data_IF_839842801048
#
_entry.id   IF_839842801048
#
_cell.length_a   1.000
_cell.length_b   1.000
_cell.length_c   1.000
_cell.angle_alpha   90.00
_cell.angle_beta   90.00
_cell.angle_gamma   90.00
#
_symmetry.space_group_name_H-M   'P 1'
#
loop_
_entity.id
_entity.type
_entity.pdbx_description
1 polymer ?
#
# COMPACT_ATOMS: atom_id res chain seq x y z
N UNK A 1 -15.62 -11.86 21.95
CA UNK A 1 -16.59 -11.42 21.66
C UNK A 1 -16.91 -9.77 21.74
N UNK A 2 -17.48 -9.50 23.23
CA UNK A 2 -18.12 -8.09 23.45
C UNK A 2 -17.05 -6.86 22.80
N UNK A 3 -15.39 -7.44 22.84
CA UNK A 3 -14.78 -6.05 23.07
C UNK A 3 -14.58 -5.57 21.33
N UNK A 4 -14.67 -6.47 20.63
CA UNK A 4 -15.30 -5.53 19.64
C UNK A 4 -15.97 -4.93 19.23
N UNK A 5 -17.41 -5.22 19.53
CA UNK A 5 -18.64 -4.08 18.93
C UNK A 5 -18.43 -3.27 20.20
N UNK A 6 -17.73 -3.23 21.40
CA UNK A 6 -17.34 -1.73 22.11
C UNK A 6 -16.39 -1.09 21.42
N UNK A 7 -15.28 -1.38 20.54
CA UNK A 7 -14.20 -0.70 20.03
C UNK A 7 -15.17 -0.05 18.64
N UNK A 8 -16.19 -1.07 17.77
CA UNK A 8 -16.83 -0.41 16.88
C UNK A 8 -18.08 0.97 16.86
N UNK A 9 -18.32 0.46 18.19
CA UNK A 9 -19.57 1.86 19.23
C UNK A 9 -18.63 2.96 18.99
N UNK A 10 -17.68 2.79 19.78
CA UNK A 10 -17.07 3.97 20.02
C UNK A 10 -16.25 4.59 18.99
N UNK A 11 -15.76 4.32 17.79
CA UNK A 11 -15.58 5.17 16.59
C UNK A 11 -16.33 5.39 15.77
N UNK A 12 -18.18 4.53 15.97
CA UNK A 12 -19.06 5.00 15.37
C UNK A 12 -19.69 6.28 16.09
N UNK A 13 -19.61 6.29 17.63
CA UNK A 13 -19.64 7.92 18.44
C UNK A 13 -18.94 8.80 18.30
N UNK A 14 -17.24 8.30 18.03
CA UNK A 14 -16.62 9.04 17.43
C UNK A 14 -16.80 10.12 16.66
N UNK A 15 -17.31 9.40 15.25
CA UNK A 15 -17.70 9.93 14.18
C UNK A 15 -18.62 10.77 13.91
N UNK A 16 -19.66 10.51 14.34
CA UNK A 16 -20.99 11.37 15.29
C UNK A 16 -20.84 12.45 15.50
N UNK A 17 -19.67 12.57 16.75
CA UNK A 17 -19.39 13.88 17.16
C UNK A 17 -18.08 14.43 16.45
N UNK A 18 -17.36 14.09 15.70
CA UNK A 18 -16.57 14.24 14.73
C UNK A 18 -17.75 15.36 13.72
N UNK A 19 -18.42 14.78 12.99
CA UNK A 19 -19.44 15.08 11.96
C UNK A 19 -20.37 16.60 12.73
N UNK A 20 -20.76 16.24 14.01
CA UNK A 20 -21.03 17.42 14.45
C UNK A 20 -20.65 18.38 15.18
N UNK A 21 -19.84 18.47 15.65
CA UNK A 21 -18.74 19.47 15.51
C UNK A 21 -18.28 20.13 14.29
N UNK A 22 -18.31 19.30 13.72
CA UNK A 22 -17.63 19.85 11.97
C UNK A 22 -19.30 20.81 11.37
N UNK A 23 -20.33 20.32 11.18
CA UNK A 23 -21.48 21.25 11.20
C UNK A 23 -21.88 22.37 12.13
N UNK A 24 -20.98 22.47 13.16
CA UNK A 24 -21.15 23.68 14.46
C UNK A 24 -20.39 24.71 13.71
N UNK A 25 -19.24 24.16 13.24
CA UNK A 25 -18.26 25.50 13.07
C UNK A 25 -18.93 25.68 12.23
N UNK A 26 -18.81 24.98 11.08
CA UNK A 26 -19.39 25.47 9.82
C UNK A 26 -20.45 26.54 9.98
N UNK A 27 -21.67 26.37 10.73
CA UNK A 27 -23.17 26.91 11.11
C UNK A 27 -22.11 28.56 12.00
N UNK A 28 -21.47 28.44 12.49
CA UNK A 28 -21.09 29.08 13.19
C UNK A 28 -20.40 30.24 12.08
N UNK A 29 -19.27 29.81 11.42
CA UNK A 29 -18.59 30.78 10.13
C UNK A 29 -19.74 30.88 9.53
N UNK A 30 -20.73 30.85 8.80
CA UNK A 30 -21.77 31.31 8.50
C UNK A 30 -22.98 32.22 8.97
N UNK A 31 -22.71 32.04 10.42
CA UNK A 31 -23.82 33.06 10.95
C UNK A 31 -23.05 34.30 11.04
N UNK A 32 -21.75 33.87 11.73
CA UNK A 32 -20.22 35.20 11.70
C UNK A 32 -20.48 36.02 10.54
N UNK A 33 -20.49 34.87 9.26
CA UNK A 33 -20.47 35.85 8.26
C UNK A 33 -21.50 36.35 7.63
N UNK A 34 -22.67 36.22 7.86
CA UNK A 34 -24.05 36.88 7.70
C UNK A 34 -24.47 37.90 8.84
N UNK A 35 -24.02 38.23 10.07
CA UNK A 35 -24.21 39.01 11.31
C UNK A 35 -24.15 40.25 10.49
N UNK A 36 -25.30 41.10 10.84
CA UNK A 36 -26.07 42.61 10.17
C UNK A 36 -25.20 42.91 11.32
N UNK A 37 -23.75 44.38 10.36
CA UNK A 37 -23.31 45.25 11.01
C UNK A 37 -24.32 46.55 10.96
N UNK A 38 -24.62 46.98 12.69
CA UNK A 38 -25.59 47.86 12.51
C UNK A 38 -24.70 49.27 12.17
N UNK A 39 -25.14 50.11 11.90
CA UNK A 39 -24.75 51.74 11.18
C UNK A 39 -23.83 51.99 12.13
N UNK A 40 -24.31 51.78 13.77
CA UNK A 40 -23.40 52.56 14.54
C UNK A 40 -22.32 51.46 15.03
N UNK A 41 -21.99 50.59 14.23
CA UNK A 41 -20.44 49.25 14.88
C UNK A 41 -19.77 50.00 14.80
N UNK A 42 -18.47 49.73 16.06
CA UNK A 42 -17.56 50.10 16.38
C UNK A 42 -16.44 49.10 15.32
N UNK A 43 -16.08 49.76 15.32
CA UNK A 43 -13.99 48.72 14.39
C UNK A 43 -14.04 47.64 15.93
N UNK A 44 -14.33 47.94 17.40
CA UNK A 44 -13.98 46.57 17.87
C UNK A 44 -15.33 45.71 17.59
N UNK A 45 -16.07 45.34 17.19
CA UNK A 45 -17.21 45.05 16.82
C UNK A 45 -17.05 44.30 15.39
N UNK A 46 -16.22 44.62 14.76
CA UNK A 46 -15.42 44.23 12.67
C UNK A 46 -14.59 43.43 13.71
N UNK A 47 -13.73 43.74 14.46
CA UNK A 47 -12.56 43.17 15.05
C UNK A 47 -13.16 41.62 15.78
N UNK A 48 -14.05 41.81 16.36
CA UNK A 48 -14.84 40.26 17.09
C UNK A 48 -15.01 39.74 16.49
N UNK A 49 -15.70 40.09 15.28
CA UNK A 49 -16.51 38.99 14.37
C UNK A 49 -15.21 38.34 13.36
N UNK A 50 -14.48 39.10 12.93
CA UNK A 50 -13.25 38.64 11.76
C UNK A 50 -12.46 37.59 13.09
N UNK A 51 -12.31 37.97 14.30
CA UNK A 51 -11.66 36.75 15.41
C UNK A 51 -13.00 35.63 15.18
N UNK A 52 -13.84 35.69 15.58
CA UNK A 52 -14.70 34.49 15.70
C UNK A 52 -14.69 33.89 14.40
N UNK A 53 -14.86 34.28 13.03
CA UNK A 53 -14.45 33.89 11.60
C UNK A 53 -13.20 33.17 11.69
N UNK A 54 -12.19 33.20 12.45
CA UNK A 54 -11.11 33.05 11.98
C UNK A 54 -10.92 31.92 13.57
N UNK A 55 -11.84 31.94 14.31
CA UNK A 55 -11.45 30.68 15.77
C UNK A 55 -12.21 29.72 15.13
N UNK A 56 -13.89 29.69 14.01
CA UNK A 56 -14.54 28.80 13.26
C UNK A 56 -13.69 28.27 12.18
N UNK A 57 -12.79 29.07 11.45
CA UNK A 57 -12.51 28.42 10.38
C UNK A 57 -11.33 27.29 10.80
N UNK A 58 -10.53 27.78 11.91
CA UNK A 58 -9.64 26.61 12.73
C UNK A 58 -10.53 25.83 12.92
N UNK A 59 -11.24 25.63 13.83
CA UNK A 59 -11.59 24.41 14.51
C UNK A 59 -12.76 23.33 13.59
N UNK A 60 -13.24 24.32 11.54
CA UNK A 60 -13.74 23.67 10.89
C UNK A 60 -12.54 23.02 10.19
N UNK A 61 -11.24 23.48 9.81
CA UNK A 61 -10.04 22.66 9.49
C UNK A 61 -9.57 21.58 10.58
N UNK A 62 -9.57 21.26 11.79
CA UNK A 62 -9.32 20.59 12.83
C UNK A 62 -10.10 19.71 12.38
N UNK A 63 -11.74 19.60 12.56
CA UNK A 63 -12.39 18.41 12.14
C UNK A 63 -12.81 17.96 11.35
N UNK A 64 -11.94 18.35 10.09
CA UNK A 64 -12.06 17.95 9.16
C UNK A 64 -10.64 17.03 9.09
N UNK A 65 -9.66 17.42 9.90
CA UNK A 65 -8.16 16.65 9.94
C UNK A 65 -8.36 15.46 10.82
N UNK A 66 -9.27 15.56 11.85
CA UNK A 66 -9.48 15.13 12.82
C UNK A 66 -10.57 13.34 12.37
N UNK A 67 -11.17 14.36 11.39
CA UNK A 67 -12.23 13.31 10.75
C UNK A 67 -11.78 12.27 9.40
N UNK A 68 -10.60 12.70 9.14
CA UNK A 68 -8.98 12.11 8.08
C UNK A 68 -8.44 11.22 9.00
N UNK A 69 -8.03 11.43 9.92
CA UNK A 69 -7.22 10.62 10.85
C UNK A 69 -8.42 9.33 11.40
N UNK A 70 -9.37 9.42 11.59
CA UNK A 70 -10.36 8.58 12.28
C UNK A 70 -10.37 7.48 10.98
N UNK A 71 -10.24 8.02 9.32
CA UNK A 71 -10.57 6.78 8.73
C UNK A 71 -9.46 6.29 8.12
N UNK A 72 -8.11 6.78 8.84
CA UNK A 72 -7.00 6.15 9.14
C UNK A 72 -6.74 5.06 9.61
N UNK A 73 -7.27 5.44 11.12
CA UNK A 73 -7.51 4.83 11.91
C UNK A 73 -8.23 3.27 11.48
N UNK A 74 -9.60 3.23 10.98
CA UNK A 74 -10.28 2.52 10.45
C UNK A 74 -9.98 1.84 9.44
N UNK A 75 -8.97 2.50 8.71
CA UNK A 75 -8.43 1.81 6.97
C UNK A 75 -6.89 0.59 7.48
N UNK A 76 -6.42 1.35 9.22
CA UNK A 76 -5.62 0.08 9.64
C UNK A 76 -6.00 -0.97 9.99
N UNK A 77 -7.35 -0.60 11.25
CA UNK A 77 -8.27 -1.63 11.40
C UNK A 77 -8.30 -2.73 10.46
N UNK A 78 -8.61 -2.45 9.42
CA UNK A 78 -9.03 -3.44 8.04
C UNK A 78 -7.50 -4.14 7.97
N UNK A 79 -6.72 -3.43 7.78
CA UNK A 79 -5.22 -4.10 7.34
C UNK A 79 -4.35 -4.33 8.39
N UNK A 80 -4.34 -4.38 9.63
CA UNK A 80 -3.31 -4.89 10.82
C UNK A 80 -4.85 -5.99 11.49
N UNK A 81 -5.84 -5.68 11.48
CA UNK A 81 -6.60 -6.42 12.67
C UNK A 81 -7.06 -5.78 13.69
N UNK A 82 -7.53 -6.23 14.66
CA UNK A 82 -8.22 -5.74 15.90
C UNK A 82 -6.94 -5.11 16.73
N UNK A 83 -7.17 -3.69 17.05
CA UNK A 83 -6.02 -2.85 18.16
C UNK A 83 -5.89 -3.42 18.95
N UNK A 84 -5.12 -4.30 19.01
CA UNK A 84 -4.21 -4.85 20.21
C UNK A 84 -3.06 -4.27 20.87
N UNK A 85 -2.94 -3.96 22.17
CA UNK A 85 -2.39 -2.89 22.84
C UNK A 85 -0.72 -2.92 22.45
N UNK A 86 0.21 -1.85 22.18
CA UNK A 86 0.89 -1.99 21.68
C UNK A 86 2.00 -2.80 22.15
N UNK A 87 2.61 -3.98 21.62
CA UNK A 87 2.94 -5.18 21.53
C UNK A 87 2.46 -6.12 22.56
N UNK A 88 0.96 -6.54 22.35
CA UNK A 88 0.51 -7.66 22.09
C UNK A 88 0.21 -8.01 20.85
N UNK A 89 -0.04 -8.93 20.41
CA UNK A 89 -0.87 -9.58 19.13
C UNK A 89 0.40 -8.98 17.64
N UNK A 90 0.94 -7.99 17.75
CA UNK A 90 1.55 -7.53 16.41
C UNK A 90 2.66 -8.39 15.67
N UNK A 91 3.47 -9.26 16.76
CA UNK A 91 4.21 -10.14 17.05
C UNK A 91 3.61 -11.45 16.06
N UNK A 92 2.25 -11.78 16.35
CA UNK A 92 1.41 -13.08 15.68
C UNK A 92 1.41 -12.63 14.61
N UNK A 93 0.63 -11.42 14.49
CA UNK A 93 0.05 -11.28 12.86
C UNK A 93 1.23 -11.00 12.06
N UNK A 94 2.35 -10.23 12.36
CA UNK A 94 3.74 -10.13 11.43
C UNK A 94 3.98 -11.60 11.50
N UNK A 95 4.22 -12.70 12.47
CA UNK A 95 4.47 -14.05 11.76
C UNK A 95 3.44 -14.71 11.36
N UNK A 96 2.46 -14.61 11.06
CA UNK A 96 1.04 -14.87 10.28
C UNK A 96 0.92 -14.49 8.79
N UNK A 97 1.35 -13.10 8.96
CA UNK A 97 1.80 -12.44 7.81
C UNK A 97 3.22 -13.49 6.75
N UNK A 98 3.97 -13.45 7.58
CA UNK A 98 5.65 -13.72 7.50
C UNK A 98 5.45 -15.20 6.34
N UNK A 99 4.90 -16.47 7.30
CA UNK A 99 4.77 -17.57 6.77
C UNK A 99 3.65 -17.31 5.70
N UNK A 100 2.36 -16.72 5.32
CA UNK A 100 1.34 -16.55 4.42
C UNK A 100 2.66 -16.25 3.25
N UNK A 101 3.02 -15.29 3.65
CA UNK A 101 4.16 -14.67 2.47
C UNK A 101 4.97 -16.04 1.64
N UNK A 102 5.53 -16.62 2.84
CA UNK A 102 6.43 -17.79 2.73
C UNK A 102 5.77 -18.86 1.62
N UNK A 103 4.58 -19.35 2.55
CA UNK A 103 3.67 -20.10 1.47
C UNK A 103 3.31 -19.93 -0.10
N UNK A 104 2.88 -18.44 -0.07
CA UNK A 104 2.53 -18.51 -1.37
C UNK A 104 3.84 -18.10 -2.01
N UNK A 105 5.08 -17.98 -1.92
CA UNK A 105 6.59 -17.92 -2.52
C UNK A 105 7.02 -18.93 -2.39
N UNK A 106 6.61 -20.28 -2.00
CA UNK A 106 6.75 -21.68 -2.12
C UNK A 106 5.99 -21.86 -3.08
N UNK A 107 4.79 -21.66 -3.08
CA UNK A 107 3.08 -22.12 -4.22
C UNK A 107 4.21 -21.55 -5.86
N UNK A 108 4.11 -20.23 -6.12
CA UNK A 108 5.22 -19.59 -6.99
C UNK A 108 6.02 -19.88 -7.39
N UNK A 109 7.14 -20.71 -6.70
CA UNK A 109 8.17 -21.16 -6.79
C UNK A 109 7.80 -22.57 -7.62
N UNK A 110 6.87 -23.76 -6.59
CA UNK A 110 6.56 -24.69 -7.36
C UNK A 110 5.60 -24.71 -8.72
N UNK A 111 4.97 -23.88 -9.10
CA UNK A 111 4.59 -23.33 -10.46
C UNK A 111 5.62 -23.01 -11.03
N UNK A 112 6.63 -22.24 -10.91
CA UNK A 112 7.40 -21.88 -11.77
C UNK A 112 8.23 -23.07 -12.22
N UNK A 113 8.41 -23.90 -11.37
CA UNK A 113 9.58 -25.06 -11.71
C UNK A 113 8.56 -26.04 -12.76
N UNK A 114 7.47 -25.88 -12.48
CA UNK A 114 6.58 -26.78 -13.34
C UNK A 114 6.18 -26.49 -14.52
N UNK A 115 6.20 -25.00 -14.97
CA UNK A 115 6.14 -24.79 -16.55
C UNK A 115 7.92 -24.36 -16.78
N UNK A 116 8.92 -24.90 -16.31
CA UNK A 116 10.25 -24.78 -16.61
C UNK A 116 10.34 -26.17 -16.81
N UNK A 117 10.01 -27.54 -16.25
CA UNK A 117 10.16 -28.50 -16.44
C UNK A 117 9.43 -28.72 -17.66
N UNK A 118 7.90 -28.34 -17.90
CA UNK A 118 7.26 -28.35 -19.17
C UNK A 118 7.54 -27.53 -20.32
N UNK A 119 8.66 -26.65 -20.55
CA UNK A 119 9.41 -26.17 -21.54
C UNK A 119 10.47 -26.57 -21.75
N UNK A 120 11.17 -27.69 -20.93
CA UNK A 120 12.34 -28.46 -21.04
C UNK A 120 11.60 -29.72 -21.43
N UNK A 121 10.55 -30.04 -21.31
CA UNK A 121 9.74 -31.35 -21.57
C UNK A 121 9.58 -31.10 -23.16
N UNK A 122 8.96 -29.81 -23.20
CA UNK A 122 8.79 -29.32 -24.80
C UNK A 122 9.93 -29.27 -25.50
N UNK A 123 11.00 -28.80 -24.81
CA UNK A 123 12.01 -29.34 -26.36
C UNK A 123 13.12 -30.34 -26.47
N UNK A 124 12.79 -31.01 -25.33
CA UNK A 124 13.00 -32.93 -25.33
C UNK A 124 12.07 -33.57 -26.65
N UNK A 125 10.77 -33.21 -26.78
CA UNK A 125 9.88 -33.25 -27.79
C UNK A 125 10.60 -32.52 -29.24
N UNK A 126 10.78 -32.06 -29.39
CA UNK A 126 11.31 -31.40 -30.82
C UNK A 126 12.75 -32.21 -30.90
N UNK A 127 12.58 -32.72 -31.68
CA UNK A 127 13.71 -33.26 -32.45
C UNK A 127 15.03 -32.37 -32.99
N UNK A 128 15.47 -31.74 -32.34
CA UNK A 128 16.57 -30.72 -32.74
C UNK A 128 17.39 -31.46 -33.69
N UNK A 129 17.08 -31.03 -35.28
CA UNK A 129 18.12 -31.86 -36.31
C UNK A 129 19.49 -30.83 -36.06
N UNK A 130 20.33 -31.66 -34.80
CA UNK A 130 21.89 -30.98 -35.65
C UNK A 130 21.96 -30.98 -36.77
N UNK A 131 22.02 -30.18 -37.53
CA UNK A 131 22.65 -29.96 -39.35
C UNK A 131 23.87 -30.08 -39.13
N UNK A 132 24.85 -30.77 -38.18
CA UNK A 132 26.56 -30.83 -38.02
C UNK A 132 26.70 -30.88 -39.63
N UNK A 133 26.92 -29.89 -40.06
CA UNK A 133 27.61 -29.87 -41.13
C UNK A 133 29.17 -29.86 -41.44
N UNK A 134 29.48 -31.40 -41.94
CA UNK A 134 30.54 -31.82 -41.94
C UNK A 134 31.49 -31.47 -43.17
N UNK A 135 32.39 -30.71 -42.96
CA UNK A 135 33.69 -29.81 -43.73
C UNK A 135 34.31 -31.32 -44.52
N UNK A 136 33.57 -31.99 -45.49
CA UNK A 136 34.12 -32.31 -46.57
C UNK A 136 33.71 -32.27 -48.07
N UNK A 137 34.62 -31.65 -48.78
CA UNK A 137 36.05 -32.06 -48.91
C UNK A 137 35.75 -31.58 -50.54
N UNK A 138 36.93 -30.22 -51.05
CA UNK A 138 37.05 -30.05 -52.10
C UNK A 138 39.16 -30.54 -52.51
N UNK A 139 39.53 -30.61 -53.35
CA UNK A 139 40.88 -31.83 -53.08
C UNK A 139 41.30 -30.54 -53.71
N UNK A 140 42.96 -30.37 -53.19
CA UNK A 140 44.08 -29.94 -53.57
C UNK A 140 44.53 -28.74 -53.31
N UNK A 141 45.48 -28.54 -51.54
CA UNK A 141 47.07 -28.41 -52.17
C UNK A 141 47.68 -28.34 -50.64
N UNK A 142 48.39 -29.76 -50.61
CA UNK A 142 50.40 -29.39 -50.51
C UNK A 142 50.57 -28.70 -48.90
N UNK A 143 51.14 -29.08 -47.83
CA UNK A 143 51.86 -29.14 -47.24
C UNK A 143 52.83 -28.58 -45.60
N UNK A 144 52.68 -29.53 -45.47
CA UNK A 144 54.32 -29.47 -44.04
C UNK A 144 54.17 -29.24 -42.93
N UNK A 145 54.16 -29.70 -41.53
CA UNK A 145 55.06 -29.63 -40.58
C UNK A 145 54.12 -29.47 -39.61
N UNK A 146 53.97 -30.21 -38.47
CA UNK A 146 55.15 -30.48 -37.65
C UNK A 146 53.85 -30.48 -35.88
N UNK A 147 54.04 -32.11 -35.69
CA UNK A 147 53.29 -31.96 -34.37
C UNK A 147 55.31 -31.93 -33.41
N UNK A 148 54.85 -31.60 -32.08
CA UNK A 148 55.31 -32.57 -31.61
C UNK A 148 54.31 -32.12 -30.08
N UNK A 149 53.82 -33.32 -29.51
CA UNK A 149 54.48 -34.31 -29.30
C UNK A 149 53.85 -34.97 -27.39
N UNK A 150 53.90 -35.95 -27.95
CA UNK A 150 52.82 -36.96 -26.95
C UNK A 150 53.81 -37.20 -25.40
N UNK A 151 52.61 -38.03 -24.56
CA UNK A 151 52.75 -38.77 -23.36
C UNK A 151 53.60 -38.65 -22.05
N UNK A 152 52.57 -39.16 -21.20
CA UNK A 152 52.98 -39.75 -20.06
C UNK A 152 53.71 -38.74 -19.04
#
# INVERSE_FOLDING_TARGET
>A
MNRDADAAHNLLERKNKLMAELMTYYRDMIHTATQQIPANASNSSAAINSLAMETAMTGFIRATEDLLSLTHEIRELWIIGPLTKPGAGDEEARRNMKQEAEETFNLVNALRNEQRLAQIGAAEQSPMRYHVKNLEGHPGRTQAGQVPGVHQ
#
